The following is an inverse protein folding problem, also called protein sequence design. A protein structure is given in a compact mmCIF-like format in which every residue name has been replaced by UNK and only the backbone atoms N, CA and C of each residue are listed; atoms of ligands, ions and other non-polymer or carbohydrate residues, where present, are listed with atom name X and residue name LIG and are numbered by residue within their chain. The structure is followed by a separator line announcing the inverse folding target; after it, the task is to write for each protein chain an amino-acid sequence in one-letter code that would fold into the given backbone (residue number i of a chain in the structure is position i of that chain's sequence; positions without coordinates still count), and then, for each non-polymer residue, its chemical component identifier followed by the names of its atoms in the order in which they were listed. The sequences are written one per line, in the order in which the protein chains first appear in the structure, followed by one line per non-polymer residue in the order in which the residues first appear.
data_IF_607571173161
#
_entry.id   IF_607571173161
#
_cell.length_a   1.000
_cell.length_b   1.000
_cell.length_c   1.000
_cell.angle_alpha   90.00
_cell.angle_beta   90.00
_cell.angle_gamma   90.00
#
_symmetry.space_group_name_H-M   'P 1'
#
loop_
_entity.id
_entity.type
_entity.pdbx_description
1 polymer ?
#
# COMPACT_ATOMS: atom_id res chain seq x y z
N UNK A 1 -14.72 28.49 -24.16
CA UNK A 1 -13.95 28.29 -22.43
C UNK A 1 -14.77 28.13 -21.78
N UNK A 2 -15.40 26.61 -21.92
CA UNK A 2 -16.06 25.70 -20.92
C UNK A 2 -15.42 24.59 -20.53
N UNK A 3 -15.01 23.75 -21.40
CA UNK A 3 -14.11 22.87 -21.54
C UNK A 3 -13.47 22.61 -20.11
N UNK A 4 -12.50 23.84 -20.13
CA UNK A 4 -11.48 24.08 -19.09
C UNK A 4 -12.23 24.18 -17.52
N UNK A 5 -13.29 24.76 -17.41
CA UNK A 5 -13.62 24.98 -16.19
C UNK A 5 -14.72 23.89 -15.82
N UNK A 6 -14.85 22.68 -16.53
CA UNK A 6 -15.44 21.84 -15.88
C UNK A 6 -14.67 20.92 -15.60
N UNK A 7 -13.19 20.86 -16.24
CA UNK A 7 -12.26 19.61 -15.74
C UNK A 7 -11.60 19.86 -14.54
N UNK A 8 -11.38 21.50 -14.65
CA UNK A 8 -10.75 21.62 -12.96
C UNK A 8 -10.89 21.18 -11.68
N UNK A 9 -12.73 21.34 -11.56
CA UNK A 9 -12.76 20.60 -10.33
C UNK A 9 -13.14 18.68 -10.64
N UNK A 10 -12.97 18.29 -11.26
CA UNK A 10 -12.68 16.84 -11.56
C UNK A 10 -11.32 16.29 -11.53
N UNK A 11 -9.88 17.44 -11.74
CA UNK A 11 -9.05 17.21 -11.69
C UNK A 11 -8.38 17.26 -10.02
N UNK A 12 -9.05 18.35 -9.62
CA UNK A 12 -9.24 18.74 -7.81
C UNK A 12 -9.74 17.20 -7.03
N UNK A 13 -10.67 16.93 -7.75
CA UNK A 13 -11.50 16.08 -6.95
C UNK A 13 -10.96 14.63 -7.11
N UNK A 14 -9.87 14.07 -8.35
CA UNK A 14 -9.08 13.18 -8.32
C UNK A 14 -7.69 13.23 -7.61
N UNK A 15 -6.87 14.44 -7.57
CA UNK A 15 -6.01 14.97 -7.01
C UNK A 15 -6.50 14.70 -5.23
N UNK A 16 -7.22 15.27 -4.68
CA UNK A 16 -8.27 14.97 -3.20
C UNK A 16 -7.96 13.25 -3.30
N UNK A 17 -8.85 12.82 -3.80
CA UNK A 17 -8.37 11.01 -3.75
C UNK A 17 -7.51 10.38 -3.42
N UNK A 18 -6.65 10.85 -4.72
CA UNK A 18 -4.91 9.99 -4.63
C UNK A 18 -4.56 10.80 -3.21
N UNK A 19 -4.37 11.94 -2.63
CA UNK A 19 -3.94 12.31 -1.48
C UNK A 19 -4.74 11.53 -0.46
N UNK A 20 -6.15 11.12 -0.47
CA UNK A 20 -6.55 10.56 0.92
C UNK A 20 -6.22 8.88 1.18
N UNK A 21 -5.76 8.66 -0.45
CA UNK A 21 -5.59 7.16 -0.60
C UNK A 21 -3.88 7.12 0.08
N UNK A 22 -3.16 8.00 -0.17
CA UNK A 22 -1.43 8.18 0.26
C UNK A 22 -1.57 8.45 1.66
N UNK A 23 -2.27 8.97 2.23
CA UNK A 23 -2.43 9.32 3.65
C UNK A 23 -2.81 8.14 4.36
N UNK A 24 -3.96 7.26 3.94
CA UNK A 24 -4.17 5.78 4.49
C UNK A 24 -3.10 4.74 4.23
N UNK A 25 -2.26 5.13 3.06
CA UNK A 25 -1.08 3.93 2.97
C UNK A 25 -0.13 4.26 3.94
N UNK A 26 0.30 5.25 4.65
CA UNK A 26 1.48 5.77 5.23
C UNK A 26 0.82 5.52 6.30
N UNK A 27 -0.55 5.96 6.74
CA UNK A 27 -1.14 5.69 8.53
C UNK A 27 -1.07 4.10 8.13
N UNK A 28 -1.21 3.12 7.80
CA UNK A 28 -1.07 1.73 7.41
C UNK A 28 0.31 1.11 7.81
N UNK A 29 1.25 1.56 7.11
CA UNK A 29 2.29 1.46 7.20
C UNK A 29 3.26 1.94 8.35
N UNK A 30 3.02 3.18 9.05
CA UNK A 30 3.35 3.17 10.43
C UNK A 30 2.58 2.38 11.55
N UNK A 31 1.48 1.85 11.25
CA UNK A 31 0.95 0.54 12.21
C UNK A 31 1.72 -0.44 11.51
N UNK A 32 2.04 -0.88 10.53
CA UNK A 32 2.38 -2.18 10.47
C UNK A 32 3.78 -2.92 10.92
N UNK A 33 4.19 -2.21 11.56
CA UNK A 33 5.81 -2.65 12.33
C UNK A 33 6.77 -3.26 11.51
N UNK A 34 6.57 -2.63 10.21
CA UNK A 34 7.34 -3.45 9.18
C UNK A 34 8.57 -2.56 9.44
N UNK A 35 9.68 -3.34 9.30
CA UNK A 35 11.30 -3.04 9.10
C UNK A 35 11.06 -1.64 8.12
N UNK A 36 11.92 -0.54 8.13
CA UNK A 36 11.62 0.93 7.73
C UNK A 36 12.27 0.15 6.29
N UNK A 37 12.65 -0.20 5.82
CA UNK A 37 13.64 -0.77 4.46
C UNK A 37 12.66 -0.97 3.77
N UNK A 38 11.41 -2.07 4.78
CA UNK A 38 10.38 -2.34 3.56
C UNK A 38 9.13 -1.64 3.73
N UNK A 39 8.84 -0.91 4.74
CA UNK A 39 8.34 0.38 4.47
C UNK A 39 8.78 1.56 3.52
N UNK A 40 9.97 1.60 3.30
CA UNK A 40 10.38 2.38 1.97
C UNK A 40 10.00 1.96 0.76
N UNK A 41 10.43 0.38 0.34
CA UNK A 41 10.34 -0.30 -0.46
C UNK A 41 8.67 -0.28 -1.11
N UNK A 42 7.51 -0.54 0.48
CA UNK A 42 6.63 -0.32 0.17
C UNK A 42 5.86 0.72 -0.41
N UNK A 43 6.22 2.30 0.31
CA UNK A 43 6.18 3.48 -0.08
C UNK A 43 6.46 3.96 -1.57
N UNK A 44 7.62 3.22 -2.11
CA UNK A 44 8.03 3.31 -4.01
C UNK A 44 7.32 2.58 -4.66
N UNK A 45 6.60 1.87 -4.35
CA UNK A 45 5.72 1.32 -5.40
C UNK A 45 4.15 1.68 -5.35
N UNK A 46 3.81 1.76 -7.38
CA UNK A 46 3.16 2.72 -7.58
C UNK A 46 1.63 1.81 -7.10
N UNK A 47 0.80 2.72 -6.92
CA UNK A 47 -0.81 2.97 -6.68
C UNK A 47 -1.75 2.82 -7.59
N UNK A 48 -2.71 1.95 -7.71
CA UNK A 48 -3.70 2.21 -8.44
C UNK A 48 -5.07 2.84 -8.52
N UNK A 49 -4.89 3.38 -7.13
CA UNK A 49 -6.70 4.14 -6.88
C UNK A 49 -7.63 3.29 -6.39
N UNK A 50 -7.67 2.03 -6.81
CA UNK A 50 -8.90 0.63 -6.27
C UNK A 50 -8.60 -0.13 -5.29
N UNK A 51 -7.44 0.09 -4.58
CA UNK A 51 -6.78 -0.51 -3.40
C UNK A 51 -5.60 0.03 -2.93
N UNK A 52 -4.87 -0.64 -1.95
CA UNK A 52 -3.46 0.21 -1.25
C UNK A 52 -2.52 -0.36 -1.57
N UNK A 53 -2.49 -1.17 -2.99
CA UNK A 53 -1.55 -1.40 -3.91
C UNK A 53 -1.81 -1.82 -5.09
N UNK A 54 -0.94 -1.47 -6.13
CA UNK A 54 -1.84 -2.78 -7.58
C UNK A 54 -1.72 -4.01 -6.97
N UNK A 55 -2.43 -4.69 -7.95
CA UNK A 55 -3.23 -5.83 -7.61
C UNK A 55 -1.77 -7.16 -7.78
N UNK A 56 -0.97 -6.73 -8.86
CA UNK A 56 0.59 -7.18 -8.59
C UNK A 56 0.86 -7.34 -7.68
N UNK A 57 1.04 -6.20 -6.31
CA UNK A 57 1.86 -6.32 -5.40
C UNK A 57 1.08 -6.99 -3.65
N UNK A 58 -0.33 -6.36 -4.35
CA UNK A 58 -1.36 -7.22 -3.43
C UNK A 58 -1.08 -8.85 -3.05
N UNK A 59 -1.20 -9.14 -4.59
CA UNK A 59 -1.08 -10.59 -4.61
C UNK A 59 0.97 -11.08 -4.20
N UNK A 60 1.69 -10.15 -4.50
CA UNK A 60 3.18 -10.93 -3.46
C UNK A 60 2.60 -10.43 -2.37
N UNK A 61 2.15 -9.60 -1.04
CA UNK A 61 2.30 -9.59 -0.07
C UNK A 61 1.12 -10.88 0.58
N UNK A 62 0.04 -11.01 -0.18
CA UNK A 62 -0.47 -12.42 -0.18
C UNK A 62 0.13 -13.57 0.44
N UNK A 63 0.67 -13.84 -1.01
CA UNK A 63 2.53 -14.92 -0.89
C UNK A 63 2.91 -14.83 0.45
N UNK A 64 3.56 -13.43 0.02
CA UNK A 64 4.50 -13.21 1.61
C UNK A 64 3.91 -13.70 2.90
N UNK A 65 2.75 -13.19 3.09
CA UNK A 65 1.94 -13.72 4.22
C UNK A 65 1.49 -15.16 4.08
N UNK A 66 1.13 -15.64 2.85
CA UNK A 66 0.93 -17.04 3.34
C UNK A 66 1.95 -17.99 3.60
N UNK A 67 3.13 -17.56 3.01
CA UNK A 67 4.86 -17.85 3.47
C UNK A 67 5.23 -18.13 4.50
N UNK A 68 4.59 -16.80 5.36
CA UNK A 68 5.17 -16.48 6.89
C UNK A 68 4.24 -17.66 7.46
N UNK A 69 3.22 -17.77 7.00
CA UNK A 69 2.20 -18.71 7.92
C UNK A 69 2.15 -19.63 8.00
N UNK A 70 3.35 -20.29 6.74
CA UNK A 70 3.58 -21.46 6.65
C UNK A 70 4.88 -22.35 7.48
N UNK A 71 5.80 -21.17 7.86
CA UNK A 71 6.69 -21.38 8.40
C UNK A 71 6.45 -21.20 10.00
N UNK A 72 5.53 -20.81 10.25
CA UNK A 72 4.78 -20.42 11.62
C UNK A 72 4.03 -21.67 11.86
N UNK A 73 3.53 -22.36 11.38
CA UNK A 73 3.21 -23.79 11.04
C UNK A 73 4.11 -24.87 11.29
N UNK A 74 5.16 -24.40 10.51
CA UNK A 74 6.53 -25.31 10.85
C UNK A 74 7.23 -25.13 11.49
N UNK A 75 7.11 -24.45 13.05
CA UNK A 75 7.64 -24.28 14.13
C UNK A 75 8.60 -23.29 13.94
N UNK A 76 9.48 -22.89 12.18
CA UNK A 76 10.42 -22.69 12.34
C UNK A 76 10.50 -20.98 12.72
N UNK A 77 9.48 -20.53 13.43
CA UNK A 77 9.86 -18.87 13.87
C UNK A 77 10.78 -18.97 15.36
N UNK A 78 12.24 -19.38 15.19
CA UNK A 78 12.59 -18.89 16.55
C UNK A 78 12.65 -17.83 16.31
N UNK A 79 12.39 -17.13 17.77
CA UNK A 79 12.66 -15.84 18.66
C UNK A 79 13.40 -15.64 18.55
N UNK A 80 14.21 -14.95 17.93
CA UNK A 80 15.82 -14.38 18.82
C UNK A 80 15.64 -13.97 19.84
N UNK A 81 16.30 -14.01 21.01
CA UNK A 81 16.21 -13.66 22.03
C UNK A 81 16.64 -11.71 22.63
#
# INVERSE_FOLDING_TARGET
MVARTSLQPALDSADSSTRAMAMRRSSWLQVSGLPHDVQNTIRDLPFNCSGLFVEQTDSRLHSLKDSWETLKSLGLHTPAP
#
